data_IF_568370152705
#
_entry.id   IF_568370152705
#
_cell.length_a   1.000
_cell.length_b   1.000
_cell.length_c   1.000
_cell.angle_alpha   90.00
_cell.angle_beta   90.00
_cell.angle_gamma   90.00
#
_symmetry.space_group_name_H-M   'P 1'
#
loop_
_entity.id
_entity.type
_entity.pdbx_description
1 polymer ?
#
# COMPACT_ATOMS: atom_id res chain seq x y z
N UNK A 1 -33.74 36.54 -46.89
CA UNK A 1 -33.71 35.41 -45.55
C UNK A 1 -32.16 36.63 -45.19
N UNK A 2 -32.77 37.13 -43.55
CA UNK A 2 -32.41 38.17 -42.60
C UNK A 2 -31.04 37.43 -42.18
N UNK A 3 -29.81 37.92 -43.29
CA UNK A 3 -28.48 37.84 -42.36
C UNK A 3 -28.63 37.58 -40.65
N UNK A 4 -28.69 38.64 -40.10
CA UNK A 4 -28.94 38.54 -38.75
C UNK A 4 -29.32 37.30 -37.82
N UNK A 5 -30.57 36.75 -38.79
CA UNK A 5 -30.34 35.01 -38.49
C UNK A 5 -29.73 33.87 -38.79
N UNK A 6 -29.16 34.29 -39.11
CA UNK A 6 -27.80 33.17 -39.74
C UNK A 6 -26.36 33.14 -38.05
N UNK A 7 -26.28 34.87 -38.05
CA UNK A 7 -25.26 34.43 -37.27
C UNK A 7 -25.62 34.01 -35.67
N UNK A 8 -26.72 34.53 -35.45
CA UNK A 8 -27.71 33.85 -34.24
C UNK A 8 -27.72 32.33 -33.88
N UNK A 9 -28.02 31.87 -35.03
CA UNK A 9 -27.71 30.03 -35.10
C UNK A 9 -26.31 29.69 -34.91
N UNK A 10 -25.46 30.90 -35.29
CA UNK A 10 -23.94 30.21 -35.10
C UNK A 10 -23.49 30.47 -34.13
N UNK A 11 -23.75 31.59 -33.42
CA UNK A 11 -23.54 31.40 -31.48
C UNK A 11 -24.18 30.60 -30.66
N UNK A 12 -25.24 29.96 -31.04
CA UNK A 12 -25.47 28.95 -30.05
C UNK A 12 -25.20 28.08 -30.24
N UNK A 13 -24.96 27.39 -31.71
CA UNK A 13 -24.02 26.40 -31.61
C UNK A 13 -22.58 26.22 -31.16
N UNK A 14 -21.95 27.21 -31.81
CA UNK A 14 -20.68 27.27 -31.10
C UNK A 14 -20.41 27.39 -29.17
N UNK A 15 -21.43 27.86 -28.67
CA UNK A 15 -21.46 28.06 -27.16
C UNK A 15 -22.57 26.36 -26.85
N UNK A 16 -23.13 25.65 -27.65
CA UNK A 16 -23.64 24.77 -27.38
C UNK A 16 -22.38 23.78 -27.00
N UNK A 17 -21.33 23.27 -28.42
CA UNK A 17 -20.37 22.55 -28.51
C UNK A 17 -19.58 23.14 -27.69
N UNK A 18 -19.08 24.31 -26.79
CA UNK A 18 -18.13 24.88 -26.16
C UNK A 18 -19.07 24.40 -24.83
N UNK A 19 -19.57 24.22 -24.23
CA UNK A 19 -20.26 23.85 -23.18
C UNK A 19 -20.01 21.98 -23.45
N UNK A 20 -20.83 21.19 -24.07
CA UNK A 20 -20.47 20.04 -24.05
C UNK A 20 -18.48 19.69 -23.94
N UNK A 21 -18.01 20.37 -24.84
CA UNK A 21 -16.61 19.91 -24.35
C UNK A 21 -16.11 20.31 -23.02
N UNK A 22 -16.46 21.24 -22.71
CA UNK A 22 -16.07 21.59 -20.85
C UNK A 22 -16.93 20.50 -20.01
N UNK A 23 -17.96 19.79 -20.24
CA UNK A 23 -18.60 19.11 -19.33
C UNK A 23 -18.17 17.53 -19.35
N UNK A 24 -17.17 17.15 -20.31
CA UNK A 24 -16.39 15.80 -20.36
C UNK A 24 -15.01 15.94 -20.08
N UNK A 25 -14.29 17.12 -19.60
CA UNK A 25 -12.99 17.44 -19.27
C UNK A 25 -13.00 16.77 -17.50
N UNK A 26 -14.00 16.42 -17.10
CA UNK A 26 -13.94 16.40 -15.18
C UNK A 26 -14.02 14.34 -15.30
N UNK A 27 -12.88 14.19 -15.77
CA UNK A 27 -12.93 12.32 -15.45
C UNK A 27 -12.03 12.61 -14.09
N UNK A 28 -13.05 11.93 -12.98
CA UNK A 28 -12.29 11.81 -11.73
C UNK A 28 -11.19 11.35 -11.77
N UNK A 29 -10.07 11.78 -11.07
CA UNK A 29 -8.79 11.30 -10.96
C UNK A 29 -8.71 9.74 -9.94
N UNK A 30 -9.23 8.85 -10.45
CA UNK A 30 -9.52 7.60 -9.30
C UNK A 30 -8.13 7.24 -9.77
N UNK A 31 -7.19 6.87 -8.36
CA UNK A 31 -5.87 5.82 -8.54
C UNK A 31 -6.34 4.81 -8.37
N UNK A 32 -6.33 3.76 -8.69
CA UNK A 32 -6.33 1.89 -9.09
C UNK A 32 -5.37 1.85 -8.01
N UNK A 33 -6.20 0.81 -7.19
CA UNK A 33 -5.97 0.31 -5.78
C UNK A 33 -4.20 -0.74 -5.89
N UNK A 34 -3.47 0.29 -6.71
CA UNK A 34 -2.06 -0.49 -6.67
C UNK A 34 -1.33 -1.05 -5.42
N UNK A 35 -2.37 -1.76 -4.62
CA UNK A 35 -1.12 -2.06 -3.56
C UNK A 35 -1.02 -3.75 -3.24
N UNK A 36 0.36 -3.59 -3.45
CA UNK A 36 0.60 -5.40 -3.85
C UNK A 36 0.90 -5.56 -2.06
N UNK A 37 -0.32 -6.39 -1.86
CA UNK A 37 0.11 -7.19 -0.68
C UNK A 37 1.24 -8.14 -0.24
N UNK A 38 2.20 -7.32 -0.61
CA UNK A 38 3.53 -8.17 -0.41
C UNK A 38 3.89 -8.57 1.17
N UNK A 39 4.33 -9.57 1.02
CA UNK A 39 4.66 -10.23 2.96
C UNK A 39 6.21 -9.41 2.66
N UNK A 40 6.26 -9.20 3.97
CA UNK A 40 7.41 -8.75 4.93
C UNK A 40 8.56 -9.90 5.21
N UNK A 41 9.65 -9.94 4.67
CA UNK A 41 10.20 -10.61 5.26
C UNK A 41 11.76 -10.15 6.42
N UNK A 42 11.25 -10.77 7.25
CA UNK A 42 12.20 -10.55 8.50
C UNK A 42 13.72 -11.36 8.61
N UNK A 43 14.34 -10.63 8.35
CA UNK A 43 16.22 -11.03 8.29
C UNK A 43 16.68 -11.69 10.04
N UNK A 44 16.52 -12.59 10.84
CA UNK A 44 16.93 -12.94 12.10
C UNK A 44 18.19 -13.02 12.37
N UNK A 45 19.18 -12.97 13.27
CA UNK A 45 20.32 -12.75 12.92
C UNK A 45 20.79 -13.98 13.85
N UNK A 46 20.20 -14.65 14.52
CA UNK A 46 20.06 -16.03 15.32
C UNK A 46 19.52 -17.08 14.55
N UNK A 47 19.40 -18.67 15.40
CA UNK A 47 18.53 -19.64 14.91
C UNK A 47 17.34 -19.51 15.71
N UNK A 48 16.50 -19.26 15.35
CA UNK A 48 15.10 -19.01 16.48
C UNK A 48 14.52 -20.22 16.45
N UNK A 49 13.93 -20.67 17.41
CA UNK A 49 13.16 -21.86 17.71
C UNK A 49 11.39 -21.23 17.62
N UNK A 50 11.32 -20.35 17.79
CA UNK A 50 9.86 -19.69 17.62
C UNK A 50 9.97 -18.18 16.84
N UNK A 51 9.39 -18.02 16.31
CA UNK A 51 9.02 -16.89 15.62
C UNK A 51 7.41 -16.18 15.91
N UNK A 52 7.28 -15.05 16.13
CA UNK A 52 5.83 -14.93 16.27
C UNK A 52 6.20 -12.93 15.62
N UNK A 53 4.92 -12.79 15.16
CA UNK A 53 5.45 -11.22 14.20
C UNK A 53 3.41 -10.87 14.74
N UNK A 54 3.35 -9.51 14.17
CA UNK A 54 2.17 -9.17 13.72
C UNK A 54 2.78 -7.09 13.53
N UNK A 55 1.71 -7.08 12.49
CA UNK A 55 1.56 -5.05 11.83
C UNK A 55 1.28 -4.20 13.32
N UNK A 56 2.26 -3.39 13.64
CA UNK A 56 2.22 -2.69 14.57
C UNK A 56 2.60 -2.61 16.05
N UNK A 57 2.06 -1.66 17.09
CA UNK A 57 2.93 -1.80 18.06
C UNK A 57 2.12 -2.28 19.49
N UNK A 58 0.09 -1.94 18.78
CA UNK A 58 -0.89 -2.87 19.54
C UNK A 58 -0.89 -4.08 18.98
N UNK A 59 -0.58 -5.14 18.43
CA UNK A 59 -1.17 -6.44 18.14
C UNK A 59 -0.73 -7.22 19.12
N UNK A 60 -1.59 -8.56 18.58
CA UNK A 60 -0.99 -9.72 19.52
C UNK A 60 -0.48 -10.31 18.34
N UNK A 61 0.64 -10.50 18.32
CA UNK A 61 2.15 -11.51 17.57
C UNK A 61 1.44 -13.20 17.48
N UNK A 62 1.10 -13.39 16.23
CA UNK A 62 1.23 -14.44 15.61
C UNK A 62 1.91 -15.31 15.13
N UNK A 63 1.94 -16.88 15.28
CA UNK A 63 3.07 -17.36 14.63
C UNK A 63 3.74 -17.52 13.61
N UNK A 64 4.92 -17.29 13.16
CA UNK A 64 4.86 -17.56 11.59
C UNK A 64 5.64 -19.17 11.24
N UNK A 65 5.63 -18.90 10.05
CA UNK A 65 5.70 -20.87 9.50
C UNK A 65 6.97 -19.93 8.93
N UNK A 66 8.07 -20.99 8.94
CA UNK A 66 9.74 -20.47 8.34
C UNK A 66 9.37 -21.07 6.74
N UNK A 67 9.37 -20.42 5.93
CA UNK A 67 9.50 -20.68 4.25
C UNK A 67 10.69 -22.07 3.96
N UNK A 68 10.39 -22.63 3.10
CA UNK A 68 11.48 -23.81 2.84
C UNK A 68 12.31 -23.44 2.19
N UNK A 69 12.84 -22.41 2.07
CA UNK A 69 13.61 -21.54 1.56
C UNK A 69 14.78 -20.52 3.01
N UNK A 70 13.86 -21.09 3.95
CA UNK A 70 14.28 -20.37 5.05
C UNK A 70 14.08 -18.92 5.52
N UNK A 71 13.56 -18.57 4.82
CA UNK A 71 12.69 -16.89 5.18
C UNK A 71 11.75 -17.12 6.04
N UNK A 72 12.17 -16.11 6.96
CA UNK A 72 10.95 -15.68 7.89
C UNK A 72 9.76 -14.61 7.22
N UNK A 73 8.59 -14.85 6.72
CA UNK A 73 7.91 -14.04 5.71
C UNK A 73 6.46 -13.63 7.17
N UNK A 74 6.41 -12.55 6.57
CA UNK A 74 4.72 -11.50 7.50
C UNK A 74 4.00 -11.81 6.82
N UNK A 75 3.08 -12.37 6.90
CA UNK A 75 1.48 -12.68 5.84
C UNK A 75 1.29 -10.68 5.69
N UNK A 76 0.45 -10.44 4.62
CA UNK A 76 -0.27 -9.21 5.03
C UNK A 76 -1.81 -9.78 5.06
N UNK A 77 -1.89 -10.26 6.00
CA UNK A 77 -3.48 -11.03 6.27
C UNK A 77 -4.11 -10.34 7.89
N UNK A 78 -5.25 -10.15 7.79
CA UNK A 78 -6.40 -9.89 8.74
C UNK A 78 -5.69 -10.35 10.08
N UNK A 79 -5.36 -11.36 9.99
CA UNK A 79 -4.96 -12.05 11.68
C UNK A 79 -3.01 -11.55 12.27
N UNK A 80 -2.59 -10.87 11.19
CA UNK A 80 -0.99 -10.40 11.44
C UNK A 80 -1.46 -8.70 11.49
N UNK A 81 -2.33 -8.18 11.14
CA UNK A 81 -2.64 -6.50 10.75
C UNK A 81 -3.45 -5.97 12.59
N UNK A 82 -3.41 -4.79 12.78
CA UNK A 82 -4.22 -4.26 13.51
C UNK A 82 -5.78 -4.54 13.39
N UNK A 83 -6.40 -4.77 14.53
CA UNK A 83 -8.12 -4.94 14.04
C UNK A 83 -8.45 -3.78 13.62
N UNK A 84 -9.30 -4.40 12.67
CA UNK A 84 -10.43 -3.15 11.87
C UNK A 84 -9.09 -2.74 10.33
N UNK A 85 -8.12 -3.51 10.46
CA UNK A 85 -7.96 -3.05 9.08
C UNK A 85 -7.24 -4.30 7.82
N UNK A 86 -7.70 -3.80 7.29
CA UNK A 86 -7.89 -4.67 5.96
C UNK A 86 -6.41 -4.81 4.82
N UNK A 87 -6.17 -5.87 3.89
CA UNK A 87 -4.52 -5.77 2.94
C UNK A 87 -5.37 -4.77 2.10
N UNK A 88 -5.73 -4.02 1.83
CA UNK A 88 -5.78 -2.61 0.78
C UNK A 88 -6.22 -1.45 0.75
N UNK A 89 -5.67 -0.12 0.05
CA UNK A 89 -4.25 -0.26 0.17
C UNK A 89 -3.57 0.27 1.27
N UNK A 90 -2.73 -0.36 2.36
CA UNK A 90 -2.29 -0.30 3.74
C UNK A 90 -1.04 0.33 3.23
N UNK A 91 -0.83 1.99 3.14
CA UNK A 91 0.23 2.70 3.04
C UNK A 91 1.11 2.98 4.22
N UNK A 92 0.56 2.13 5.25
CA UNK A 92 0.65 2.77 6.59
C UNK A 92 1.15 1.63 7.88
N UNK A 93 1.41 0.73 7.26
CA UNK A 93 2.00 -0.14 9.44
C UNK A 93 4.03 0.06 8.06
N UNK A 94 3.76 1.31 9.22
CA UNK A 94 5.74 1.61 9.29
C UNK A 94 6.17 0.91 10.70
N UNK A 95 6.08 0.18 11.20
CA UNK A 95 6.05 -0.81 12.45
C UNK A 95 5.58 -2.28 12.03
N UNK A 96 6.56 -3.32 12.37
CA UNK A 96 6.66 -4.79 12.73
C UNK A 96 7.42 -4.86 14.31
N UNK A 97 6.19 -5.25 15.13
CA UNK A 97 6.15 -6.53 16.25
C UNK A 97 6.69 -7.54 16.27
N UNK A 98 7.60 -7.75 16.59
CA UNK A 98 8.68 -9.34 16.29
C UNK A 98 9.03 -10.29 17.74
N UNK A 99 8.06 -11.24 18.15
CA UNK A 99 8.63 -12.03 19.06
C UNK A 99 9.46 -12.86 18.47
N UNK A 100 11.14 -13.49 19.03
CA UNK A 100 11.75 -14.51 19.07
C UNK A 100 12.11 -15.11 20.14
N UNK A 101 11.87 -16.79 19.98
CA UNK A 101 12.41 -17.10 20.97
C UNK A 101 13.58 -18.22 20.12
N UNK A 102 14.69 -18.48 20.90
CA UNK A 102 15.59 -18.90 21.13
C UNK A 102 15.90 -20.33 22.23
N UNK A 103 16.39 -21.15 21.70
CA UNK A 103 16.28 -22.35 22.50
C UNK A 103 17.80 -21.77 23.40
N UNK A 104 16.64 -22.35 24.97
CA UNK A 104 17.50 -22.15 26.53
C UNK A 104 17.95 -20.47 26.61
N UNK A 105 17.41 -19.50 25.58
CA UNK A 105 17.41 -18.24 25.81
C UNK A 105 15.72 -17.05 26.59
N UNK A 106 16.08 -16.51 27.25
CA UNK A 106 15.01 -15.62 27.12
C UNK A 106 14.18 -14.76 25.82
N UNK A 107 12.84 -15.04 25.65
CA UNK A 107 12.06 -14.27 24.59
C UNK A 107 12.23 -12.86 24.20
N UNK A 108 12.79 -12.38 23.37
CA UNK A 108 12.67 -10.99 22.76
C UNK A 108 11.73 -10.96 22.15
N UNK A 109 10.95 -9.40 22.99
CA UNK A 109 9.64 -9.32 22.26
C UNK A 109 10.35 -6.99 21.97
N UNK A 110 9.75 -7.36 20.69
CA UNK A 110 10.64 -5.78 19.97
C UNK A 110 9.85 -5.51 18.80
N UNK A 111 9.74 -4.01 18.95
CA UNK A 111 9.19 -3.01 17.66
C UNK A 111 10.27 -2.57 16.84
N UNK A 112 10.32 -2.84 15.47
CA UNK A 112 11.10 -2.81 14.53
C UNK A 112 10.35 -1.85 13.30
N UNK A 113 10.99 -0.61 12.59
CA UNK A 113 10.39 -0.05 11.35
C UNK A 113 10.36 -0.63 10.11
N UNK A 114 10.00 -0.82 9.21
CA UNK A 114 9.73 -1.48 7.89
C UNK A 114 10.12 -0.45 7.34
N UNK A 115 11.24 -0.91 6.82
CA UNK A 115 12.27 0.15 5.43
C UNK A 115 11.34 -0.23 4.21
N UNK A 116 10.85 0.93 3.50
CA UNK A 116 9.62 0.92 2.61
C UNK A 116 10.56 1.87 1.74
N UNK A 117 10.75 1.31 0.36
CA UNK A 117 11.00 1.97 -1.45
C UNK A 117 9.80 3.03 -1.71
N UNK A 118 9.29 4.25 -1.94
CA UNK A 118 8.34 4.63 -2.29
C UNK A 118 8.51 4.48 -3.69
N UNK A 119 7.42 3.72 -4.41
CA UNK A 119 7.84 3.09 -5.73
C UNK A 119 7.66 4.53 -6.80
N UNK A 120 8.30 4.87 -7.95
CA UNK A 120 8.34 5.95 -8.72
C UNK A 120 6.41 6.03 -9.54
N UNK A 121 5.95 7.30 -9.05
CA UNK A 121 4.85 7.79 -9.64
C UNK A 121 4.75 7.41 -10.96
N UNK A 122 3.77 6.90 -11.66
CA UNK A 122 3.58 6.66 -13.38
C UNK A 122 3.25 7.79 -13.81
N UNK A 123 4.21 7.60 -14.97
CA UNK A 123 4.69 9.02 -15.63
C UNK A 123 3.42 9.51 -16.93
N UNK A 124 2.50 8.55 -16.52
CA UNK A 124 0.82 8.61 -16.89
C UNK A 124 0.12 9.59 -16.55
N UNK A 125 0.71 11.17 -15.76
CA UNK A 125 0.10 12.58 -15.58
C UNK A 125 -0.61 12.80 -14.17
N UNK A 126 -0.79 11.18 -13.30
CA UNK A 126 -1.56 10.91 -12.19
C UNK A 126 -0.68 10.91 -11.00
N UNK A 127 -1.03 11.91 -9.81
CA UNK A 127 -0.68 12.25 -8.33
C UNK A 127 -0.57 10.80 -7.66
N UNK A 128 -0.55 8.97 -8.35
CA UNK A 128 -1.06 8.28 -7.91
C UNK A 128 0.65 7.64 -7.08
N UNK A 129 0.48 7.66 -5.85
CA UNK A 129 1.26 6.66 -5.42
C UNK A 129 2.17 5.63 -5.84
N UNK A 130 3.22 5.43 -6.27
CA UNK A 130 3.88 4.11 -7.18
C UNK A 130 3.74 3.11 -5.74
N UNK A 131 4.12 1.88 -6.37
CA UNK A 131 3.70 0.38 -5.14
C UNK A 131 4.97 0.72 -4.48
N UNK A 132 4.62 0.44 -3.50
CA UNK A 132 5.86 0.50 -2.12
C UNK A 132 6.43 -0.84 -2.13
N UNK A 133 7.45 -0.70 -1.98
CA UNK A 133 8.44 -2.52 -2.24
C UNK A 133 9.02 -2.08 -0.43
N UNK A 134 8.80 -3.39 0.35
CA UNK A 134 8.95 -3.49 1.51
C UNK A 134 10.75 -3.57 1.11
N UNK A 135 11.37 -3.05 2.13
CA UNK A 135 13.08 -3.95 2.37
C UNK A 135 12.79 -4.88 3.36
N UNK A 136 13.66 -6.14 3.92
CA UNK A 136 13.94 -6.91 5.11
C UNK A 136 13.96 -5.86 6.30
N UNK A 137 13.46 -6.40 7.12
CA UNK A 137 13.65 -6.05 8.37
C UNK A 137 14.57 -6.60 9.19
N UNK A 138 15.40 -6.27 9.70
CA UNK A 138 16.98 -7.19 10.20
C UNK A 138 16.31 -6.96 12.10
N UNK A 139 16.27 -8.03 12.51
CA UNK A 139 15.74 -8.57 13.66
C UNK A 139 17.15 -9.17 14.80
N UNK A 140 17.74 -8.28 15.86
CA UNK A 140 19.00 -8.81 15.81
C UNK A 140 18.79 -9.85 17.34
#
# INVERSE_FOLDING_TARGET
MKPRLIWVAAIILVAAIGGLVWFAVDKSRVCPAIGSATPIELKIASTPSRVQACFGDGCTPRPLQQQTDGRWLVPQEPQYLPAGQSASPPSVVAKVRVVVKESGKRQRDAVFDIPAIPGVPDTTGAQCPGPIQYLPVEVP
#
